data_IF_700503595970
#
_entry.id   IF_700503595970
#
_cell.length_a   1.000
_cell.length_b   1.000
_cell.length_c   1.000
_cell.angle_alpha   90.00
_cell.angle_beta   90.00
_cell.angle_gamma   90.00
#
_symmetry.space_group_name_H-M   'P 1'
#
loop_
_entity.id
_entity.type
_entity.pdbx_description
1 polymer ?
#
# COMPACT_ATOMS: atom_id res chain seq x y z
N UNK A 1 15.50 -16.96 -34.33
CA UNK A 1 14.87 -16.63 -33.55
C UNK A 1 14.28 -17.97 -32.44
N UNK A 2 15.12 -18.66 -31.70
CA UNK A 2 14.15 -19.97 -31.01
C UNK A 2 13.38 -19.61 -30.33
N UNK A 3 12.55 -20.46 -29.75
CA UNK A 3 11.15 -20.42 -29.17
C UNK A 3 12.09 -19.49 -27.95
N UNK A 4 13.11 -20.14 -27.26
CA UNK A 4 13.31 -19.75 -25.81
C UNK A 4 13.75 -17.78 -25.94
N UNK A 5 14.35 -17.42 -27.30
CA UNK A 5 14.48 -15.93 -27.64
C UNK A 5 13.47 -15.15 -27.08
N UNK A 6 12.27 -16.06 -28.06
CA UNK A 6 10.75 -15.21 -27.86
C UNK A 6 10.23 -15.07 -26.41
N UNK A 7 10.72 -15.99 -25.60
CA UNK A 7 10.20 -16.13 -24.69
C UNK A 7 11.06 -15.03 -23.81
N UNK A 8 12.27 -14.91 -23.90
CA UNK A 8 13.40 -13.61 -23.09
C UNK A 8 12.80 -12.56 -23.48
N UNK A 9 12.37 -11.78 -24.77
CA UNK A 9 12.18 -10.91 -25.50
C UNK A 9 10.72 -10.76 -24.82
N UNK A 10 9.79 -11.75 -24.62
CA UNK A 10 8.47 -11.26 -23.89
C UNK A 10 8.42 -10.80 -22.66
N UNK A 11 9.33 -11.50 -22.24
CA UNK A 11 9.43 -11.31 -20.22
C UNK A 11 10.09 -9.58 -20.14
N UNK A 12 10.99 -9.14 -21.22
CA UNK A 12 11.50 -7.74 -20.92
C UNK A 12 10.10 -6.86 -20.92
N UNK A 13 8.68 -7.17 -21.14
CA UNK A 13 7.93 -6.29 -21.08
C UNK A 13 7.73 -5.25 -19.73
N UNK A 14 7.65 -4.70 -19.54
CA UNK A 14 6.89 -4.13 -18.12
C UNK A 14 5.51 -4.72 -18.14
N UNK A 15 5.01 -4.73 -17.37
CA UNK A 15 3.75 -5.19 -16.72
C UNK A 15 3.26 -3.87 -15.82
N UNK A 16 1.89 -3.66 -15.93
CA UNK A 16 1.59 -1.98 -15.72
C UNK A 16 -0.13 -3.04 -15.22
N UNK A 17 -0.37 -2.16 -13.97
CA UNK A 17 -1.83 -2.50 -13.69
C UNK A 17 -1.74 -0.54 -12.95
N UNK A 18 -3.47 -0.18 -13.13
CA UNK A 18 -3.53 0.99 -12.70
C UNK A 18 -4.59 1.17 -11.99
N UNK A 19 -5.56 1.85 -11.01
CA UNK A 19 -6.81 2.45 -11.04
C UNK A 19 -7.32 3.37 -10.11
N UNK A 20 -8.08 3.90 -10.29
CA UNK A 20 -8.40 5.59 -9.74
C UNK A 20 -10.10 4.73 -9.24
N UNK A 21 -9.97 5.12 -8.25
CA UNK A 21 -11.69 5.15 -7.66
C UNK A 21 -12.32 6.39 -6.41
N UNK A 22 -13.22 6.76 -6.59
CA UNK A 22 -13.99 7.48 -5.80
C UNK A 22 -13.71 6.83 -4.66
N UNK A 23 -13.60 7.43 -3.35
CA UNK A 23 -13.00 6.88 -2.12
C UNK A 23 -14.69 6.78 -0.95
N UNK A 24 -15.44 7.68 -1.61
CA UNK A 24 -16.72 7.90 -0.70
C UNK A 24 -17.87 7.08 -1.85
N UNK A 25 -17.48 7.31 -2.90
CA UNK A 25 -18.98 6.02 -3.91
C UNK A 25 -18.46 5.02 -4.23
N UNK A 26 -16.96 4.60 -3.85
CA UNK A 26 -16.50 3.33 -4.69
C UNK A 26 -16.14 3.16 -6.27
N UNK A 27 -16.84 4.11 -6.65
CA UNK A 27 -16.92 4.39 -8.89
C UNK A 27 -15.83 4.17 -8.72
N UNK A 28 -15.15 3.50 -9.86
CA UNK A 28 -14.29 3.25 -10.73
C UNK A 28 -14.14 4.34 -11.54
N UNK A 29 -13.07 5.38 -11.52
CA UNK A 29 -13.06 6.37 -12.82
C UNK A 29 -11.92 5.97 -13.59
N UNK A 30 -11.11 5.37 -13.14
CA UNK A 30 -9.90 4.73 -13.95
C UNK A 30 -9.79 3.42 -13.81
N UNK A 31 -9.46 2.58 -15.48
CA UNK A 31 -8.70 1.01 -15.06
C UNK A 31 -8.02 0.55 -16.10
N UNK A 32 -6.66 0.29 -15.92
CA UNK A 32 -6.14 -0.07 -16.90
C UNK A 32 -5.13 -1.50 -16.16
N UNK A 33 -5.99 -2.67 -16.65
CA UNK A 33 -5.26 -4.28 -16.73
C UNK A 33 -4.18 -4.31 -17.06
N UNK A 34 -3.64 -4.25 -18.04
CA UNK A 34 -2.36 -4.08 -18.47
C UNK A 34 -1.61 -3.05 -19.82
N UNK A 35 -0.78 -3.36 -20.81
CA UNK A 35 -0.07 -2.44 -21.64
C UNK A 35 -0.93 -2.88 -23.23
N UNK A 36 -1.44 -3.25 -23.26
CA UNK A 36 -1.80 -3.91 -24.32
C UNK A 36 -2.92 -4.94 -24.26
N UNK A 37 -3.88 -5.08 -24.30
CA UNK A 37 -4.85 -6.22 -24.34
C UNK A 37 -4.80 -7.56 -25.40
N UNK A 38 -4.42 -7.20 -26.65
CA UNK A 38 -4.07 -7.73 -27.92
C UNK A 38 -3.12 -8.64 -27.52
N UNK A 39 -2.14 -8.14 -27.00
CA UNK A 39 -0.78 -9.03 -26.34
C UNK A 39 -0.69 -9.74 -25.02
N UNK A 40 -1.75 -9.17 -24.16
CA UNK A 40 -1.36 -9.52 -22.72
C UNK A 40 -2.89 -9.32 -21.99
N UNK A 41 -3.03 -10.10 -22.37
CA UNK A 41 -4.90 -10.42 -21.39
C UNK A 41 -5.01 -10.40 -20.37
N UNK A 42 -3.56 -10.94 -19.29
CA UNK A 42 -3.86 -11.40 -17.98
C UNK A 42 -3.63 -9.66 -17.37
N UNK A 43 -5.11 -9.48 -16.51
CA UNK A 43 -5.32 -8.34 -15.30
C UNK A 43 -4.21 -7.99 -14.58
N UNK A 44 -3.55 -7.30 -14.67
CA UNK A 44 -2.64 -6.82 -13.17
C UNK A 44 -3.30 -6.15 -12.61
N UNK A 45 -4.43 -5.55 -12.72
CA UNK A 45 -4.81 -4.18 -11.80
C UNK A 45 -5.90 -5.32 -10.40
N UNK A 46 -6.40 -6.29 -11.15
CA UNK A 46 -7.61 -6.83 -10.38
C UNK A 46 -7.22 -8.32 -10.10
N UNK A 47 -6.76 -9.06 -11.15
CA UNK A 47 -6.25 -10.78 -11.00
C UNK A 47 -4.67 -10.94 -10.56
N UNK A 48 -3.84 -9.65 -11.18
CA UNK A 48 -2.23 -10.36 -10.81
C UNK A 48 -1.87 -9.91 -9.31
N UNK A 49 -1.64 -9.98 -8.59
CA UNK A 49 -0.76 -10.09 -7.67
C UNK A 49 0.20 -9.97 -7.42
N UNK A 50 1.01 -8.66 -6.67
CA UNK A 50 2.66 -8.74 -6.88
C UNK A 50 2.83 -7.94 -5.00
N UNK A 51 4.04 -8.57 -4.76
CA UNK A 51 4.45 -8.04 -3.44
C UNK A 51 4.38 -6.56 -3.91
N UNK A 52 3.51 -5.93 -2.16
CA UNK A 52 3.69 -5.00 -2.08
C UNK A 52 4.94 -4.31 -1.42
N UNK A 53 5.51 -4.43 -1.42
CA UNK A 53 6.74 -3.91 -0.67
C UNK A 53 6.32 -2.48 0.35
N UNK A 54 6.99 -1.32 0.11
CA UNK A 54 6.79 -0.44 1.07
C UNK A 54 5.42 0.24 1.19
N UNK A 55 4.79 -0.28 0.57
CA UNK A 55 3.13 -0.05 0.56
C UNK A 55 2.62 -0.50 1.67
N UNK A 56 2.62 -1.47 2.27
CA UNK A 56 2.17 -2.31 3.15
C UNK A 56 2.72 -1.55 4.13
N UNK A 57 3.54 -0.37 5.00
CA UNK A 57 3.78 0.32 5.63
C UNK A 57 2.68 1.37 6.03
N UNK A 58 1.92 1.93 5.63
CA UNK A 58 0.69 2.87 5.90
C UNK A 58 0.05 1.66 7.29
N UNK A 59 -0.45 0.21 6.59
CA UNK A 59 -0.94 -0.34 7.94
C UNK A 59 -0.16 -0.65 9.03
N UNK A 60 1.11 -0.45 9.16
CA UNK A 60 2.21 -1.18 10.25
C UNK A 60 1.77 0.08 10.98
N UNK A 61 1.63 1.30 10.56
CA UNK A 61 1.60 2.51 10.69
C UNK A 61 0.34 2.83 11.62
N UNK A 62 -0.61 2.29 11.23
CA UNK A 62 -1.83 2.30 10.92
C UNK A 62 -2.18 1.88 12.53
N UNK A 63 -1.19 0.47 12.65
CA UNK A 63 -1.69 -0.48 13.82
C UNK A 63 -1.13 0.61 14.66
N UNK A 64 0.35 0.50 14.98
CA UNK A 64 1.12 1.82 16.14
C UNK A 64 -0.29 2.83 16.64
N UNK A 65 -0.49 3.63 15.33
CA UNK A 65 -1.41 5.00 15.55
C UNK A 65 -2.57 4.30 17.38
N UNK A 66 -3.10 3.36 16.46
CA UNK A 66 -4.31 2.97 16.99
C UNK A 66 -3.66 1.94 18.51
N UNK A 67 -2.52 1.86 18.38
CA UNK A 67 -1.56 1.60 19.72
C UNK A 67 -1.49 2.50 20.68
N UNK A 68 -1.77 3.48 20.65
CA UNK A 68 -1.25 4.88 21.41
C UNK A 68 -0.30 5.98 20.61
N UNK A 69 0.61 5.10 19.52
CA UNK A 69 1.67 6.23 19.15
C UNK A 69 1.52 7.42 18.58
N UNK A 70 1.98 8.08 17.94
CA UNK A 70 2.15 9.75 17.97
C UNK A 70 2.84 10.07 16.90
N UNK A 71 2.41 10.27 15.53
CA UNK A 71 3.24 10.58 13.99
C UNK A 71 4.59 11.69 15.05
N UNK A 72 4.58 12.05 16.21
CA UNK A 72 5.72 13.36 16.43
C UNK A 72 6.57 12.57 17.47
N UNK A 73 6.25 10.92 18.33
CA UNK A 73 7.06 10.20 19.18
C UNK A 73 8.11 9.78 18.55
N UNK A 74 9.40 10.37 19.17
CA UNK A 74 10.87 10.23 18.71
C UNK A 74 11.42 8.61 18.91
N UNK A 75 12.23 8.34 17.88
CA UNK A 75 12.77 6.73 17.73
C UNK A 75 13.94 7.16 17.51
N UNK A 76 14.87 6.77 17.95
CA UNK A 76 16.67 6.69 17.97
C UNK A 76 16.92 5.89 16.18
N UNK A 77 17.21 6.34 15.82
CA UNK A 77 17.75 5.96 14.15
C UNK A 77 18.77 4.99 14.33
N UNK A 78 18.93 3.44 14.72
CA UNK A 78 19.35 2.40 14.59
C UNK A 78 19.21 1.25 13.98
N UNK A 79 19.58 0.18 14.15
CA UNK A 79 19.35 -0.82 14.11
C UNK A 79 18.59 -1.64 14.23
N UNK A 80 17.36 -2.22 13.81
CA UNK A 80 16.55 -3.14 15.01
C UNK A 80 17.06 -4.70 14.17
N UNK A 81 17.00 -5.53 15.77
CA UNK A 81 16.75 -6.93 15.32
C UNK A 81 16.20 -7.37 16.30
N UNK A 82 14.83 -7.61 15.42
CA UNK A 82 13.97 -8.56 15.95
C UNK A 82 13.80 -10.06 16.16
N UNK A 83 13.33 -11.41 16.53
CA UNK A 83 13.47 -12.61 16.56
C UNK A 83 12.30 -13.22 15.77
N UNK A 84 12.41 -13.69 14.97
CA UNK A 84 11.73 -14.46 13.75
C UNK A 84 10.84 -15.10 14.13
N UNK A 85 9.64 -15.79 13.72
CA UNK A 85 8.94 -17.10 14.22
C UNK A 85 9.91 -18.53 14.61
N UNK A 86 11.28 -18.40 14.05
CA UNK A 86 11.90 -19.80 14.48
C UNK A 86 12.67 -19.46 15.27
N UNK A 87 12.64 -18.10 15.87
CA UNK A 87 13.55 -17.58 17.05
C UNK A 87 14.85 -17.30 16.55
N UNK A 88 15.12 -17.01 15.18
CA UNK A 88 16.18 -16.09 14.55
C UNK A 88 16.25 -14.63 14.88
N UNK A 89 17.41 -14.17 14.76
CA UNK A 89 17.55 -12.78 14.95
C UNK A 89 17.13 -12.25 13.37
N UNK A 90 16.32 -11.68 12.97
CA UNK A 90 15.86 -11.13 11.98
C UNK A 90 16.21 -9.24 12.07
N UNK A 91 17.15 -8.51 11.20
CA UNK A 91 17.34 -7.51 11.14
C UNK A 91 17.26 -6.92 9.77
N UNK A 92 16.50 -5.76 9.58
CA UNK A 92 16.06 -5.60 8.01
C UNK A 92 17.65 -4.47 7.45
N UNK A 93 17.45 -4.52 6.05
CA UNK A 93 18.84 -3.92 5.40
C UNK A 93 17.74 -2.25 5.67
N UNK A 94 18.36 -0.98 5.46
CA UNK A 94 18.12 0.15 5.53
C UNK A 94 18.53 0.55 4.21
N UNK A 95 18.00 1.82 3.41
CA UNK A 95 18.53 2.53 2.19
C UNK A 95 18.87 3.51 2.66
N UNK A 96 19.34 3.89 3.38
CA UNK A 96 19.03 5.20 3.90
C UNK A 96 19.66 5.32 5.64
N UNK A 97 20.98 5.53 5.82
CA UNK A 97 21.85 5.13 7.57
C UNK A 97 22.03 6.68 7.55
N UNK A 98 22.38 7.78 6.58
CA UNK A 98 22.62 9.44 7.24
C UNK A 98 22.69 9.98 8.22
N UNK A 99 21.17 9.59 9.11
CA UNK A 99 21.19 9.67 10.29
C UNK A 99 21.46 9.01 11.22
N UNK A 100 22.17 8.05 11.09
CA UNK A 100 22.46 7.02 12.04
C UNK A 100 22.93 7.66 13.77
N UNK A 101 21.95 6.79 14.59
CA UNK A 101 22.52 7.50 15.80
C UNK A 101 21.26 8.77 16.39
N UNK A 102 20.87 9.26 15.37
CA UNK A 102 19.92 10.69 15.81
C UNK A 102 18.76 10.54 16.16
N UNK A 103 17.69 10.95 16.73
CA UNK A 103 16.37 10.67 17.13
C UNK A 103 15.82 11.38 15.77
N UNK A 104 14.74 10.68 15.36
CA UNK A 104 13.84 10.99 14.46
C UNK A 104 12.44 10.72 15.15
N UNK A 105 11.60 11.06 14.40
CA UNK A 105 10.30 11.10 14.54
C UNK A 105 9.48 10.11 13.95
N UNK A 106 8.58 9.04 13.92
CA UNK A 106 7.81 8.30 13.67
C UNK A 106 7.16 8.49 12.24
N UNK A 107 6.60 10.18 12.16
CA UNK A 107 6.24 10.74 10.71
C UNK A 107 7.55 10.62 9.61
N UNK A 108 8.52 11.00 10.19
CA UNK A 108 10.41 11.32 9.13
C UNK A 108 10.36 9.79 8.84
N UNK A 109 10.36 8.33 10.00
CA UNK A 109 10.28 7.19 9.57
C UNK A 109 9.15 6.92 8.23
N UNK A 110 7.91 7.53 8.21
CA UNK A 110 6.99 7.13 7.33
C UNK A 110 7.18 7.74 5.95
N UNK A 111 7.71 8.80 6.17
CA UNK A 111 7.88 9.65 4.91
C UNK A 111 9.13 9.47 4.52
N UNK A 112 10.27 8.62 4.77
CA UNK A 112 11.73 8.23 3.81
C UNK A 112 11.76 6.63 3.85
N UNK A 113 10.62 6.65 4.30
CA UNK A 113 10.01 4.63 4.01
C UNK A 113 11.06 4.30 4.92
N UNK A 114 11.77 4.37 6.08
CA UNK A 114 12.67 3.58 6.67
C UNK A 114 12.10 2.56 7.48
N UNK A 115 13.17 1.73 6.81
CA UNK A 115 12.78 0.30 7.46
C UNK A 115 13.25 -0.09 8.89
N UNK A 116 14.27 0.84 9.60
CA UNK A 116 14.53 0.74 10.97
C UNK A 116 13.16 1.25 12.15
N UNK A 117 12.86 2.12 11.72
CA UNK A 117 12.01 2.83 12.43
C UNK A 117 10.81 2.00 11.91
N UNK A 118 10.50 0.98 11.07
CA UNK A 118 9.09 0.34 10.59
C UNK A 118 9.42 -1.08 11.06
N UNK A 119 10.79 -1.49 11.47
CA UNK A 119 11.01 -2.41 12.62
C UNK A 119 10.92 -2.09 14.30
N UNK A 120 11.13 -0.92 14.51
CA UNK A 120 10.90 -0.63 15.76
C UNK A 120 9.52 -0.59 16.27
N UNK A 121 8.67 -0.27 15.64
CA UNK A 121 7.43 -0.50 15.41
C UNK A 121 6.61 -1.90 15.63
N UNK A 122 7.07 -2.50 14.65
CA UNK A 122 6.66 -4.25 14.82
C UNK A 122 7.51 -4.58 15.78
N UNK A 123 8.19 -4.57 16.20
CA UNK A 123 8.82 -4.81 17.66
C UNK A 123 7.85 -4.58 19.14
N UNK A 124 6.98 -3.55 18.84
CA UNK A 124 5.92 -3.28 19.67
C UNK A 124 5.09 -3.88 19.42
N UNK A 125 4.61 -4.19 18.60
CA UNK A 125 3.41 -4.54 17.61
C UNK A 125 3.26 -6.10 17.43
N UNK A 126 2.27 -7.12 16.89
CA UNK A 126 2.11 -8.66 16.76
C UNK A 126 1.67 -8.18 15.23
N UNK A 127 2.48 -9.42 14.74
CA UNK A 127 2.62 -9.85 13.37
C UNK A 127 0.80 -10.14 13.08
N UNK A 128 0.41 -10.87 14.21
CA UNK A 128 -0.90 -11.52 13.72
C UNK A 128 -2.23 -10.61 13.90
N UNK A 129 -1.67 -9.17 14.57
CA UNK A 129 -2.58 -8.08 14.61
C UNK A 129 -2.40 -7.23 13.20
N UNK A 130 -1.29 -7.12 12.80
CA UNK A 130 -0.95 -6.81 11.40
C UNK A 130 -1.62 -7.39 10.65
N UNK A 131 -1.50 -8.60 10.41
CA UNK A 131 -1.95 -9.32 9.18
C UNK A 131 -3.74 -9.17 9.41
N UNK A 132 -4.01 -9.33 10.65
CA UNK A 132 -6.09 -9.30 10.76
C UNK A 132 -6.07 -7.46 10.53
N UNK A 133 -5.24 -6.59 10.55
CA UNK A 133 -5.86 -5.40 10.16
C UNK A 133 -5.52 -5.09 8.73
N UNK A 134 -4.45 -6.13 7.90
CA UNK A 134 -4.83 -6.04 6.49
C UNK A 134 -5.76 -6.35 5.94
N UNK A 135 -6.34 -7.68 6.34
CA UNK A 135 -7.53 -8.61 5.71
C UNK A 135 -8.96 -7.35 6.00
N UNK A 136 -8.93 -6.49 7.26
CA UNK A 136 -9.54 -5.50 7.72
C UNK A 136 -10.02 -4.48 6.52
N UNK A 137 -8.98 -4.18 5.97
CA UNK A 137 -8.72 -3.29 5.16
C UNK A 137 -9.40 -4.16 3.76
N UNK A 138 -9.95 -5.25 3.77
CA UNK A 138 -10.65 -5.54 2.42
C UNK A 138 -9.64 -6.93 1.77
N UNK A 139 -8.27 -7.04 2.04
CA UNK A 139 -7.32 -7.70 1.09
C UNK A 139 -7.79 -9.19 1.62
N UNK A 140 -7.82 -9.98 0.41
CA UNK A 140 -8.96 -11.31 0.45
C UNK A 140 -8.00 -12.52 0.72
N UNK A 141 -6.35 -11.99 -0.13
CA UNK A 141 -5.21 -13.06 -0.12
C UNK A 141 -5.12 -13.67 1.27
N UNK A 142 -5.30 -15.39 1.92
CA UNK A 142 -5.16 -15.79 2.62
C UNK A 142 -3.98 -16.33 2.96
N UNK A 143 -2.96 -16.30 2.23
CA UNK A 143 -1.73 -16.56 2.11
C UNK A 143 -0.42 -15.37 2.39
N UNK A 144 -1.07 -14.76 3.40
CA UNK A 144 -0.30 -13.75 4.27
C UNK A 144 -0.29 -14.08 5.62
N UNK A 145 1.69 -14.24 5.67
CA UNK A 145 2.27 -15.10 6.95
C UNK A 145 2.30 -14.21 7.65
N UNK A 146 2.05 -14.68 9.27
CA UNK A 146 1.78 -13.43 9.85
C UNK A 146 3.56 -13.29 10.92
N UNK A 147 4.50 -12.70 9.75
CA UNK A 147 5.60 -13.13 10.05
C UNK A 147 6.53 -11.48 10.89
N UNK A 148 7.21 -11.57 10.86
CA UNK A 148 7.96 -10.21 11.51
C UNK A 148 8.92 -9.30 10.22
N UNK A 149 8.72 -10.13 9.60
CA UNK A 149 9.25 -9.20 8.26
C UNK A 149 7.98 -8.65 7.41
N UNK A 150 6.43 -9.16 7.58
CA UNK A 150 5.33 -9.02 7.43
C UNK A 150 5.41 -7.16 6.79
N UNK A 151 6.30 -6.91 8.16
CA UNK A 151 6.31 -4.75 8.27
C UNK A 151 6.63 -4.64 7.01
N UNK A 152 7.52 -4.99 6.42
CA UNK A 152 8.32 -4.64 4.80
C UNK A 152 7.44 -5.21 3.48
N UNK A 153 6.42 -5.96 3.61
CA UNK A 153 5.58 -6.30 2.53
C UNK A 153 6.29 -7.09 1.43
N UNK A 154 6.67 -8.62 1.88
CA UNK A 154 6.87 -9.94 1.01
C UNK A 154 5.60 -10.18 0.58
N UNK A 155 4.68 -9.76 1.38
CA UNK A 155 3.10 -10.43 1.23
C UNK A 155 2.32 -9.74 -0.42
N UNK A 156 2.10 -10.79 -1.40
CA UNK A 156 1.17 -10.33 -2.59
C UNK A 156 -0.06 -9.65 -2.39
N UNK A 157 -0.68 -8.65 -3.28
CA UNK A 157 -1.92 -7.83 -3.04
C UNK A 157 -1.96 -7.48 -4.47
N UNK A 158 -3.66 -7.61 -5.10
CA UNK A 158 -3.52 -6.66 -6.06
C UNK A 158 -3.68 -5.21 -5.98
N UNK A 159 -3.85 -4.68 -7.20
CA UNK A 159 -3.61 -3.16 -6.79
C UNK A 159 -5.18 -2.66 -6.47
N UNK A 160 -6.25 -3.82 -7.41
CA UNK A 160 -7.50 -3.05 -6.67
C UNK A 160 -7.80 -3.39 -5.62
N UNK A 161 -7.31 -4.32 -4.92
CA UNK A 161 -7.32 -4.47 -3.58
C UNK A 161 -6.57 -3.62 -2.13
N UNK A 162 -5.75 -3.20 -3.26
CA UNK A 162 -4.82 -1.83 -2.49
C UNK A 162 -5.84 0.06 -2.55
N UNK A 163 -6.49 -0.05 -3.43
CA UNK A 163 -6.69 0.97 -3.88
C UNK A 163 -8.43 0.89 -3.14
N UNK A 164 -8.39 0.11 -2.90
CA UNK A 164 -9.81 -0.39 -2.05
C UNK A 164 -9.49 0.04 -0.54
N UNK A 165 -8.19 -0.76 -0.09
CA UNK A 165 -7.94 -0.44 1.55
C UNK A 165 -7.57 0.99 1.73
N UNK A 166 -6.69 1.28 0.60
CA UNK A 166 -6.34 3.15 0.80
C UNK A 166 -7.88 4.12 0.83
N UNK A 167 -8.84 3.66 0.63
CA UNK A 167 -9.46 4.66 0.30
C UNK A 167 -10.02 5.09 2.08
N UNK A 168 -10.03 3.99 2.75
CA UNK A 168 -10.15 4.53 4.99
C UNK A 168 -9.63 5.73 5.15
N UNK A 169 -8.52 5.59 4.12
CA UNK A 169 -7.93 7.05 5.01
C UNK A 169 -8.19 8.39 3.74
N UNK A 170 -8.67 8.16 2.91
CA UNK A 170 -8.82 8.95 2.20
C UNK A 170 -11.11 9.48 2.88
N UNK A 171 -11.20 8.50 3.54
CA UNK A 171 -12.60 8.25 3.77
C UNK A 171 -12.74 8.24 5.35
N UNK A 172 -12.21 9.03 6.20
CA UNK A 172 -12.47 9.03 7.32
C UNK A 172 -12.78 7.66 7.84
N UNK A 173 -11.46 6.37 7.79
CA UNK A 173 -11.72 5.63 8.45
C UNK A 173 -12.39 4.15 7.45
N UNK A 174 -13.35 4.90 6.94
CA UNK A 174 -13.94 3.67 6.09
C UNK A 174 -13.59 3.16 4.61
N UNK A 175 -13.47 1.70 4.44
CA UNK A 175 -12.88 1.91 3.38
C UNK A 175 -13.87 1.49 2.77
N UNK A 176 -14.19 1.70 1.66
CA UNK A 176 -15.04 1.37 0.01
C UNK A 176 -14.81 0.50 -0.98
N UNK A 177 -15.69 -0.52 -1.22
CA UNK A 177 -15.42 -1.55 -2.04
C UNK A 177 -15.28 -0.72 -3.65
N UNK A 178 -14.53 -1.25 -4.97
CA UNK A 178 -14.95 -0.75 -5.78
C UNK A 178 -16.05 -0.97 -6.64
N UNK A 179 -16.77 -0.31 -6.84
CA UNK A 179 -18.20 -0.15 -7.54
C UNK A 179 -17.60 -0.33 -9.31
N UNK A 180 -17.53 -0.98 -9.86
CA UNK A 180 -17.70 -0.85 -11.76
C UNK A 180 -19.21 -1.20 -12.39
N UNK A 181 -20.21 -1.38 -11.99
CA UNK A 181 -21.74 -1.23 -12.53
C UNK A 181 -22.83 -0.79 -11.41
N UNK A 182 -22.59 0.59 -11.90
CA UNK A 182 -23.61 1.02 -10.27
C UNK A 182 -25.29 0.76 -11.18
N UNK A 183 -25.83 0.51 -12.08
CA UNK A 183 -27.02 -0.01 -12.66
C UNK A 183 -27.18 -0.91 -13.60
N UNK A 184 -28.15 -1.56 -14.11
CA UNK A 184 -28.48 -2.33 -15.54
C UNK A 184 -29.90 -2.50 -15.67
N UNK A 185 -29.60 -1.55 -17.05
CA UNK A 185 -30.86 -0.83 -17.49
C UNK A 185 -31.39 -1.85 -18.69
N UNK A 186 -33.17 -2.09 -18.91
CA UNK A 186 -32.96 -2.79 -20.53
C UNK A 186 -33.13 -1.38 -21.55
N UNK A 187 -33.75 -2.05 -22.50
CA UNK A 187 -33.85 -0.91 -23.78
C UNK A 187 -34.99 -0.34 -23.56
N UNK A 188 -35.84 0.22 -23.11
CA UNK A 188 -36.72 0.97 -22.63
C UNK A 188 -36.46 2.18 -21.88
N UNK A 189 -34.97 1.78 -20.76
CA UNK A 189 -34.60 2.62 -19.73
C UNK A 189 -35.61 2.42 -18.46
N UNK A 190 -36.31 1.05 -18.04
CA UNK A 190 -36.66 0.66 -16.76
C UNK A 190 -35.18 0.43 -15.83
N UNK A 191 -34.86 0.26 -14.51
CA UNK A 191 -33.91 -0.18 -14.12
C UNK A 191 -33.89 -1.64 -13.76
N UNK A 192 -33.30 -1.98 -14.45
CA UNK A 192 -33.48 -3.73 -13.95
C UNK A 192 -32.61 -4.37 -12.64
N UNK A 193 -31.62 -3.86 -12.44
CA UNK A 193 -30.79 -3.75 -11.25
C UNK A 193 -30.00 -2.71 -10.77
N UNK A 194 -29.90 -2.15 -9.46
CA UNK A 194 -29.13 -1.32 -9.00
C UNK A 194 -28.22 -1.84 -8.09
N UNK A 195 -26.68 -1.28 -7.64
CA UNK A 195 -25.63 -2.18 -6.91
C UNK A 195 -25.08 -0.62 -6.32
N UNK A 196 -25.04 -0.94 -5.10
CA UNK A 196 -24.40 0.08 -3.99
C UNK A 196 -22.75 -0.07 -3.58
N UNK A 197 -21.83 0.60 -3.39
CA UNK A 197 -20.56 0.09 -2.97
C UNK A 197 -21.13 -0.62 -1.39
N UNK A 198 -20.46 -1.52 -1.18
CA UNK A 198 -20.25 -2.29 0.12
C UNK A 198 -18.77 -1.48 1.04
N UNK A 199 -19.27 -0.23 1.87
CA UNK A 199 -18.77 0.11 2.83
C UNK A 199 -18.37 -0.62 4.40
N UNK A 200 -17.05 -0.49 4.81
CA UNK A 200 -16.91 -1.03 6.58
C UNK A 200 -16.18 0.10 6.95
N UNK A 201 -16.27 0.35 7.70
CA UNK A 201 -15.37 0.91 9.50
C UNK A 201 -14.27 0.55 9.63
N UNK A 202 -12.83 0.33 9.38
CA UNK A 202 -12.06 -0.33 9.85
C UNK A 202 -10.72 0.33 10.93
N UNK A 203 -11.47 1.40 11.04
CA UNK A 203 -10.09 2.22 11.78
C UNK A 203 -11.11 3.65 12.09
N UNK A 204 -9.90 3.94 13.22
CA UNK A 204 -10.79 5.11 14.14
C UNK A 204 -10.33 6.51 12.96
N UNK A 205 -11.20 7.34 12.93
CA UNK A 205 -10.94 8.77 12.34
C UNK A 205 -9.82 9.59 12.98
N UNK A 206 -9.69 9.20 14.35
CA UNK A 206 -8.47 9.92 15.02
C UNK A 206 -7.23 9.25 14.29
N UNK A 207 -7.10 8.05 13.93
CA UNK A 207 -6.02 7.21 13.53
C UNK A 207 -5.82 8.07 11.94
N UNK A 208 -6.70 8.11 11.14
CA UNK A 208 -7.02 8.47 10.01
C UNK A 208 -6.31 9.80 9.92
N UNK A 209 -6.51 10.89 10.68
CA UNK A 209 -6.09 12.01 10.58
C UNK A 209 -4.44 12.00 11.05
N UNK A 210 -3.97 10.84 11.77
CA UNK A 210 -2.44 10.99 11.96
C UNK A 210 -1.83 10.35 11.10
N UNK A 211 -2.45 9.65 10.21
CA UNK A 211 -2.02 9.09 9.16
C UNK A 211 -1.94 10.10 7.73
N UNK A 212 -3.03 10.81 7.82
CA UNK A 212 -3.23 11.64 6.78
C UNK A 212 -2.01 12.43 6.98
N UNK A 213 -1.47 13.47 7.78
CA UNK A 213 -0.15 13.91 8.20
C UNK A 213 1.13 13.28 7.78
N UNK A 214 1.16 12.19 7.98
CA UNK A 214 2.14 11.09 7.97
C UNK A 214 2.18 11.06 5.99
N UNK A 215 1.00 10.67 5.84
CA UNK A 215 1.04 10.43 4.23
C UNK A 215 1.47 11.42 3.27
N UNK A 216 0.62 12.67 3.94
CA UNK A 216 1.23 14.07 2.91
C UNK A 216 3.15 14.23 3.44
N UNK A 217 3.36 13.93 4.56
CA UNK A 217 4.75 14.04 4.44
C UNK A 217 5.57 13.13 3.25
N UNK A 218 4.82 12.40 3.14
CA UNK A 218 5.68 11.17 2.27
C UNK A 218 5.85 11.81 0.78
N UNK A 219 4.97 12.30 0.42
CA UNK A 219 4.82 13.87 -0.46
C UNK A 219 6.05 14.83 -0.65
N UNK A 220 5.59 15.37 0.60
CA UNK A 220 5.80 16.45 0.56
C UNK A 220 7.77 16.71 1.17
N UNK A 221 7.87 16.02 1.79
CA UNK A 221 9.53 15.92 2.59
C UNK A 221 9.95 14.56 2.08
N UNK A 222 9.56 13.83 1.58
CA UNK A 222 9.55 12.58 1.72
C UNK A 222 10.06 11.90 0.38
N UNK A 223 9.74 10.08 0.35
CA UNK A 223 10.03 9.16 -1.18
C UNK A 223 9.84 9.48 -2.91
N UNK A 224 8.40 10.36 -2.31
CA UNK A 224 7.24 11.11 -2.75
C UNK A 224 7.52 11.93 -3.61
N UNK A 225 8.25 13.28 -3.03
CA UNK A 225 8.69 14.59 -3.24
C UNK A 225 8.87 14.79 -4.91
N UNK A 226 9.41 13.60 -5.72
CA UNK A 226 9.24 13.85 -7.24
C UNK A 226 7.97 14.40 -7.55
N UNK A 227 6.86 14.19 -7.13
CA UNK A 227 5.71 14.88 -7.42
C UNK A 227 5.46 16.42 -7.47
N UNK A 228 6.00 16.63 -6.25
CA UNK A 228 6.35 18.45 -5.96
C UNK A 228 7.43 18.66 -6.68
N UNK A 229 9.06 17.83 -6.91
CA UNK A 229 10.02 19.10 -7.40
C UNK A 229 10.09 18.68 -8.85
N UNK A 230 9.45 17.58 -9.33
CA UNK A 230 9.96 17.61 -11.00
C UNK A 230 8.64 18.05 -12.26
N UNK A 231 7.19 17.14 -11.17
CA UNK A 231 6.50 17.86 -12.11
C UNK A 231 5.35 19.51 -11.78
N UNK A 232 5.85 19.76 -10.14
CA UNK A 232 5.21 20.81 -10.15
C UNK A 232 3.48 20.55 -9.79
N UNK A 233 3.01 19.66 -9.49
CA UNK A 233 1.78 19.11 -8.76
C UNK A 233 1.39 19.54 -7.40
N UNK A 234 0.50 20.57 -7.41
CA UNK A 234 0.81 22.01 -5.82
C UNK A 234 -0.89 20.75 -5.33
N UNK A 235 -1.86 20.26 -6.22
CA UNK A 235 -3.14 20.03 -5.13
C UNK A 235 -3.06 18.92 -4.15
N UNK A 236 -3.12 19.23 -2.55
CA UNK A 236 -2.95 18.47 -1.31
C UNK A 236 -3.41 16.97 -1.75
N UNK A 237 -2.26 16.11 -1.44
CA UNK A 237 -1.90 14.88 -1.63
C UNK A 237 -1.42 14.08 -0.36
N UNK A 238 -1.29 13.15 -0.41
CA UNK A 238 -0.60 11.90 0.28
C UNK A 238 -0.28 10.64 -0.24
N UNK A 239 0.46 9.37 -0.50
CA UNK A 239 0.60 8.96 -0.79
C UNK A 239 2.13 7.99 -0.58
N UNK A 240 2.28 6.56 -0.68
CA UNK A 240 3.44 6.03 -0.53
C UNK A 240 3.81 5.18 -1.56
N UNK A 241 5.16 5.66 -1.56
CA UNK A 241 5.74 4.83 -2.68
C UNK A 241 6.12 3.33 -2.22
N UNK A 242 6.43 2.30 -2.87
CA UNK A 242 6.91 0.80 -2.87
C UNK A 242 7.85 0.62 -3.74
N UNK A 243 9.21 -0.70 -3.52
CA UNK A 243 9.83 -0.89 -4.33
C UNK A 243 10.14 -2.16 -3.28
N UNK A 244 10.58 -3.46 -4.21
CA UNK A 244 10.34 -4.46 -3.72
C UNK A 244 12.00 -4.97 -4.20
N UNK A 245 12.29 -6.19 -3.61
CA UNK A 245 13.75 -6.51 -3.68
C UNK A 245 14.01 -6.78 -5.10
N UNK A 246 15.40 -6.41 -5.66
CA UNK A 246 15.66 -6.67 -7.33
C UNK A 246 14.86 -5.41 -7.94
N UNK A 247 14.11 -4.67 -7.28
CA UNK A 247 13.46 -3.84 -8.20
C UNK A 247 12.69 -4.40 -9.58
N UNK A 248 12.18 -5.65 -8.78
CA UNK A 248 11.24 -6.14 -9.62
C UNK A 248 9.77 -5.61 -9.47
N UNK A 249 9.08 -5.13 -8.68
CA UNK A 249 7.78 -4.31 -8.70
C UNK A 249 8.38 -2.42 -8.29
N UNK A 250 7.41 -1.58 -8.72
CA UNK A 250 7.40 -0.43 -8.61
C UNK A 250 5.76 -0.23 -8.14
N UNK A 251 5.55 0.64 -7.04
CA UNK A 251 4.17 0.87 -6.55
C UNK A 251 3.95 2.48 -6.31
N UNK A 252 2.76 2.97 -6.39
CA UNK A 252 2.74 4.10 -5.61
C UNK A 252 1.38 4.03 -5.42
N UNK A 253 0.52 4.59 -4.11
CA UNK A 253 -0.44 4.35 -4.22
C UNK A 253 -0.87 5.74 -2.98
#
# INVERSE_FOLDING_TARGET
MTPMDSIRYYKHFLRTGFMSMDPVTGYVKAYVGGTNYNYFQYDMANVGRRQVGSTVKPFVYTLAMENGFSPCDEVRHVEQTLIDENGKPWSPRNANDKRYGEMVTVKWGLANSDNWITAYLMGKLSPYQLKRLIHSFGVKNQQIDPVVSLCLGPCEISVGEMVSAYTAFANRGIRTAPLFVSRIEDNEGNIVAEFTPHMEEVISEESVYKMLVMLRAVINEGTGGRVRRVYNITADMGGKTGTTNNNSDGWFM
#
